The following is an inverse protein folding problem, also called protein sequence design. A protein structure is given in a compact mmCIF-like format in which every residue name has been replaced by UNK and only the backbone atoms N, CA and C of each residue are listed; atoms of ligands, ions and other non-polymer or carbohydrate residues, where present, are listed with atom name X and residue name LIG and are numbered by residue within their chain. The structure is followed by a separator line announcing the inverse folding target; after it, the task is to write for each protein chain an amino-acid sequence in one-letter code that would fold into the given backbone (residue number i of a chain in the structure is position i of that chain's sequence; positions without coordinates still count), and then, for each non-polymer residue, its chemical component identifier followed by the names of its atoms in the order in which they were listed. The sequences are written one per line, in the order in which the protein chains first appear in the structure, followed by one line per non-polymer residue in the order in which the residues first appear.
data_IF_401569131343
#
_entry.id   IF_401569131343
#
_cell.length_a   1.000
_cell.length_b   1.000
_cell.length_c   1.000
_cell.angle_alpha   90.00
_cell.angle_beta   90.00
_cell.angle_gamma   90.00
#
_symmetry.space_group_name_H-M   'P 1'
#
loop_
_entity.id
_entity.type
_entity.pdbx_description
1 polymer ?
#
# COMPACT_ATOMS: atom_id res chain seq x y z
N UNK A 1 17.75 -7.24 -8.04
CA UNK A 1 18.38 -6.17 -8.96
C UNK A 1 18.23 -5.18 -8.28
N UNK A 2 19.81 -4.42 -8.54
CA UNK A 2 19.55 -2.88 -7.61
C UNK A 2 19.14 -1.67 -8.69
N UNK A 3 17.96 -1.46 -8.24
CA UNK A 3 17.36 -0.17 -8.96
C UNK A 3 16.59 0.25 -7.77
N UNK A 4 16.42 0.70 -6.66
CA UNK A 4 16.08 1.68 -6.04
C UNK A 4 16.72 1.62 -4.05
N UNK A 5 17.41 2.25 -3.56
CA UNK A 5 17.48 2.05 -2.12
C UNK A 5 16.51 0.94 -1.26
N UNK A 6 17.49 0.42 -0.71
CA UNK A 6 16.70 -0.39 0.52
C UNK A 6 17.28 0.52 1.85
N UNK A 7 16.35 0.44 2.74
CA UNK A 7 16.77 0.11 4.50
C UNK A 7 15.95 -0.92 4.55
N UNK A 8 16.43 -1.51 6.21
CA UNK A 8 15.83 -2.39 6.68
C UNK A 8 15.88 -2.56 7.92
N UNK A 9 15.03 -2.69 9.00
CA UNK A 9 14.75 -2.51 10.07
C UNK A 9 13.96 -3.98 10.89
N UNK A 10 14.64 -4.79 11.80
CA UNK A 10 13.65 -6.11 12.77
C UNK A 10 13.06 -5.66 13.77
N UNK A 11 11.65 -5.37 13.71
CA UNK A 11 11.48 -5.42 15.50
C UNK A 11 9.74 -6.46 15.62
N UNK A 12 9.83 -6.99 16.54
CA UNK A 12 8.57 -8.06 17.40
C UNK A 12 8.81 -9.29 15.98
N UNK A 13 9.35 -9.81 15.15
CA UNK A 13 9.00 -10.51 14.02
C UNK A 13 8.45 -10.38 12.88
N UNK A 14 8.51 -8.47 12.83
CA UNK A 14 8.33 -8.24 11.69
C UNK A 14 9.73 -7.54 10.97
N UNK A 15 9.96 -7.46 9.68
CA UNK A 15 10.58 -6.58 8.95
C UNK A 15 10.04 -5.88 8.08
N UNK A 16 10.85 -4.51 8.57
CA UNK A 16 9.95 -2.91 8.10
C UNK A 16 11.32 -2.75 6.53
N UNK A 17 10.67 -2.81 5.19
CA UNK A 17 12.09 -2.78 4.89
C UNK A 17 11.70 -1.31 3.68
N UNK A 18 12.40 -0.62 3.09
CA UNK A 18 12.18 0.37 2.37
C UNK A 18 13.42 1.68 2.27
N UNK A 19 12.46 2.87 1.46
CA UNK A 19 13.18 4.26 1.85
C UNK A 19 12.40 5.28 1.49
N UNK A 20 13.01 6.58 2.11
CA UNK A 20 12.01 7.71 2.14
C UNK A 20 13.37 8.84 2.11
N UNK A 21 13.08 9.63 0.97
CA UNK A 21 13.86 10.71 0.98
C UNK A 21 12.69 11.92 0.33
N UNK A 22 12.28 12.99 0.73
CA UNK A 22 11.64 13.90 1.00
C UNK A 22 11.47 15.04 -0.58
N UNK A 23 10.38 15.14 -1.15
CA UNK A 23 10.22 15.41 -2.60
C UNK A 23 11.09 14.48 -3.62
N UNK A 24 11.75 12.92 -3.27
CA UNK A 24 12.01 12.14 -4.10
C UNK A 24 11.08 10.80 -4.56
N UNK A 25 11.45 10.35 -3.24
CA UNK A 25 10.56 8.65 -3.24
C UNK A 25 10.27 8.48 -2.05
N UNK A 26 9.13 7.67 -1.50
CA UNK A 26 9.16 7.02 -0.20
C UNK A 26 7.92 5.42 -0.67
N UNK A 27 8.75 4.87 0.05
CA UNK A 27 8.02 3.36 -0.50
C UNK A 27 8.42 2.71 0.80
N UNK A 28 7.72 1.82 1.70
CA UNK A 28 7.89 1.13 3.23
C UNK A 28 6.92 -0.76 2.21
N UNK A 29 7.67 -1.61 3.04
CA UNK A 29 6.87 -3.01 2.94
C UNK A 29 6.99 -3.78 4.23
N UNK A 30 6.12 -4.46 4.90
CA UNK A 30 6.15 -5.44 5.80
C UNK A 30 5.95 -7.32 5.07
N UNK A 31 6.69 -7.57 4.79
CA UNK A 31 6.55 -8.71 4.14
C UNK A 31 6.10 -9.85 4.65
N UNK A 32 6.24 -9.92 6.12
CA UNK A 32 4.98 -11.33 6.66
C UNK A 32 3.66 -10.58 6.39
N UNK A 33 3.43 -9.35 6.41
CA UNK A 33 1.61 -8.80 6.38
C UNK A 33 1.68 -8.94 4.74
N UNK A 34 2.02 -8.60 3.64
CA UNK A 34 2.20 -8.79 2.14
C UNK A 34 1.34 -7.15 2.16
N UNK A 35 1.87 -6.39 2.69
CA UNK A 35 1.46 -5.24 2.78
C UNK A 35 2.66 -3.95 2.15
N UNK A 36 2.27 -2.90 1.65
CA UNK A 36 3.37 -1.40 1.41
C UNK A 36 2.38 -0.51 2.01
N UNK A 37 3.38 0.64 2.04
CA UNK A 37 2.52 1.97 1.96
C UNK A 37 3.62 2.68 1.49
N UNK A 38 2.82 3.24 -0.11
CA UNK A 38 3.61 4.43 -1.27
C UNK A 38 3.87 3.63 -2.17
N UNK A 39 4.10 4.58 -3.06
CA UNK A 39 4.34 3.81 -4.61
C UNK A 39 5.55 4.77 -5.38
N UNK A 40 6.24 5.71 -4.69
CA UNK A 40 7.17 6.97 -5.17
C UNK A 40 8.26 6.14 -6.03
N UNK A 41 8.94 4.86 -5.71
CA UNK A 41 9.25 4.00 -6.28
C UNK A 41 9.03 2.81 -6.04
N UNK A 42 9.48 1.79 -6.95
CA UNK A 42 8.98 0.71 -6.79
C UNK A 42 10.66 -0.31 -6.84
N UNK A 43 11.20 -1.16 -5.47
CA UNK A 43 12.12 -1.75 -5.56
C UNK A 43 11.96 -3.28 -6.32
N UNK A 44 13.23 -3.99 -7.30
CA UNK A 44 12.33 -5.06 -7.98
C UNK A 44 12.20 -6.13 -6.51
N UNK A 45 12.55 -6.11 -5.88
CA UNK A 45 12.39 -7.09 -4.55
C UNK A 45 11.29 -6.64 -3.87
N UNK A 46 10.26 -5.95 -4.57
CA UNK A 46 9.17 -5.48 -3.68
C UNK A 46 7.48 -6.26 -4.69
N UNK A 47 8.22 -6.72 -5.79
CA UNK A 47 7.48 -7.20 -6.30
C UNK A 47 6.52 -8.29 -5.98
N UNK A 48 6.75 -8.77 -4.62
CA UNK A 48 5.60 -9.79 -4.39
C UNK A 48 4.65 -9.28 -3.49
N UNK A 49 5.17 -7.98 -3.08
CA UNK A 49 4.20 -7.54 -2.16
C UNK A 49 2.64 -6.94 -3.04
N UNK A 50 1.28 -7.71 -2.69
CA UNK A 50 0.07 -7.53 -3.65
C UNK A 50 -0.71 -6.08 -3.22
N UNK A 51 -0.82 -5.83 -1.91
CA UNK A 51 -1.47 -4.77 -1.12
C UNK A 51 -0.15 -3.88 -0.91
N UNK A 52 -1.00 -2.51 -1.05
CA UNK A 52 -0.79 -0.99 -1.05
C UNK A 52 -1.40 0.05 -0.46
N UNK A 53 -1.09 0.76 0.71
CA UNK A 53 -1.57 1.56 1.11
C UNK A 53 -0.81 2.87 0.66
N UNK A 54 -1.47 4.11 -0.02
CA UNK A 54 -0.99 5.40 -0.56
C UNK A 54 -1.49 6.10 0.74
N UNK A 55 -0.70 7.25 0.99
CA UNK A 55 -0.80 7.88 2.23
C UNK A 55 -1.78 9.09 1.43
N UNK A 56 -1.26 9.86 0.27
CA UNK A 56 -1.42 10.69 -0.29
C UNK A 56 -0.67 10.63 -2.01
N UNK A 57 -1.39 11.80 -2.66
CA UNK A 57 -0.69 11.39 -4.31
C UNK A 57 0.34 12.53 -4.80
N UNK A 58 0.98 13.02 -3.60
CA UNK A 58 2.39 13.87 -4.01
C UNK A 58 2.96 12.73 -5.27
N UNK A 59 3.72 13.36 -5.94
CA UNK A 59 4.66 12.14 -7.20
C UNK A 59 5.30 11.71 -6.56
N UNK A 60 6.24 11.98 -5.69
CA UNK A 60 7.13 11.49 -3.97
C UNK A 60 6.16 10.13 -3.79
N UNK A 61 4.96 9.85 -3.44
CA UNK A 61 4.50 8.75 -3.02
C UNK A 61 3.76 8.03 -3.95
N UNK A 62 3.78 8.15 -5.01
CA UNK A 62 2.45 7.59 -6.30
C UNK A 62 3.44 7.46 -8.09
N UNK A 63 4.24 7.76 -8.17
CA UNK A 63 4.79 8.10 -9.44
C UNK A 63 5.05 6.14 -10.07
N UNK A 64 5.97 5.42 -9.08
CA UNK A 64 6.25 4.26 -9.42
C UNK A 64 4.50 3.47 -9.43
N UNK A 65 3.51 3.80 -8.95
CA UNK A 65 2.18 3.20 -9.62
C UNK A 65 1.56 2.62 -10.76
N UNK A 66 1.79 3.07 -12.08
CA UNK A 66 1.49 2.81 -12.96
C UNK A 66 3.05 1.32 -13.30
N UNK A 67 4.29 1.77 -13.26
CA UNK A 67 5.01 0.91 -13.57
C UNK A 67 5.17 -0.39 -13.00
N UNK A 68 4.44 -0.44 -11.41
CA UNK A 68 4.26 -1.28 -10.68
C UNK A 68 3.21 -2.50 -11.33
N UNK A 69 2.14 -1.65 -11.65
CA UNK A 69 1.16 -2.40 -12.53
C UNK A 69 0.99 -3.19 -13.77
N UNK A 70 2.12 -2.57 -14.37
CA UNK A 70 2.76 -3.22 -15.60
C UNK A 70 3.63 -4.53 -15.39
N UNK A 71 4.75 -4.22 -14.38
CA UNK A 71 4.96 -5.07 -14.39
C UNK A 71 4.79 -6.41 -13.73
N UNK A 72 3.89 -6.24 -12.66
CA UNK A 72 3.13 -6.89 -12.21
C UNK A 72 2.36 -8.13 -13.32
N UNK A 73 1.65 -7.37 -14.18
CA UNK A 73 1.07 -7.96 -15.06
C UNK A 73 2.01 -8.76 -16.19
N UNK A 74 3.28 -7.90 -16.35
CA UNK A 74 4.30 -8.49 -17.36
C UNK A 74 5.20 -10.20 -16.56
N UNK A 75 5.01 -10.02 -15.37
CA UNK A 75 5.79 -11.34 -14.36
C UNK A 75 4.62 -12.28 -14.05
N UNK A 76 2.75 -12.38 -15.00
CA UNK A 76 1.78 -12.81 -14.91
C UNK A 76 0.81 -13.04 -13.11
N UNK A 77 1.46 -12.01 -12.53
CA UNK A 77 0.96 -12.15 -11.09
C UNK A 77 -0.43 -11.92 -11.11
N UNK A 78 -0.84 -12.00 -10.04
CA UNK A 78 -2.12 -11.67 -9.81
C UNK A 78 -2.02 -9.94 -9.68
N UNK A 79 -3.60 -9.17 -10.27
CA UNK A 79 -3.86 -7.99 -10.32
C UNK A 79 -3.30 -7.20 -8.81
N UNK A 80 -3.00 -6.13 -8.51
CA UNK A 80 -2.13 -5.94 -7.03
C UNK A 80 -3.61 -4.96 -6.37
N UNK A 81 -4.00 -5.00 -5.06
CA UNK A 81 -5.09 -4.11 -4.39
C UNK A 81 -4.57 -3.27 -4.04
N UNK A 82 -4.58 -1.44 -4.21
CA UNK A 82 -4.59 -0.64 -3.87
C UNK A 82 -5.59 0.64 -3.33
N UNK A 83 -5.07 0.59 -1.64
CA UNK A 83 -5.92 1.72 -1.07
C UNK A 83 -5.65 2.45 -1.25
N UNK A 84 -6.48 4.11 -1.16
CA UNK A 84 -5.67 5.63 -1.42
C UNK A 84 -6.85 6.22 -0.80
N UNK A 85 -6.86 7.59 -0.72
CA UNK A 85 -7.66 8.63 -0.17
C UNK A 85 -8.82 8.48 -1.08
N UNK A 86 -9.99 8.23 -0.98
CA UNK A 86 -10.95 8.47 -1.75
C UNK A 86 -11.27 9.48 -2.35
N UNK A 87 -10.66 10.55 -2.16
CA UNK A 87 -11.00 12.12 -3.07
C UNK A 87 -9.71 11.65 -4.15
N UNK A 88 -8.82 11.30 -4.57
CA UNK A 88 -8.26 10.92 -5.38
C UNK A 88 -8.27 9.46 -6.37
N UNK A 89 -9.12 8.93 -5.45
CA UNK A 89 -9.97 7.62 -6.45
C UNK A 89 -9.65 8.00 -8.35
N UNK A 90 -10.62 8.61 -8.82
CA UNK A 90 -11.00 8.87 -9.59
C UNK A 90 -9.92 9.31 -10.58
N UNK A 91 -9.02 9.88 -10.10
CA UNK A 91 -7.88 11.06 -10.89
C UNK A 91 -6.91 9.92 -10.88
N UNK A 92 -6.33 9.01 -10.18
CA UNK A 92 -5.77 7.98 -10.36
C UNK A 92 -6.38 6.82 -11.11
N UNK A 93 -7.67 6.66 -11.26
CA UNK A 93 -8.21 5.71 -12.10
C UNK A 93 -8.13 6.41 -13.53
N UNK A 94 -7.97 7.53 -13.67
CA UNK A 94 -7.45 8.28 -15.13
C UNK A 94 -6.31 8.60 -15.35
N UNK A 95 -5.65 8.39 -14.74
CA UNK A 95 -3.98 8.23 -14.92
C UNK A 95 -3.64 6.59 -15.19
N UNK A 96 -4.14 5.95 -15.05
CA UNK A 96 -3.78 4.30 -15.49
C UNK A 96 -4.46 3.93 -16.79
N UNK A 97 -5.80 4.61 -16.79
CA UNK A 97 -6.37 5.43 -18.14
C UNK A 97 -5.11 5.39 -18.91
N UNK A 98 -4.97 6.74 -19.36
CA UNK A 98 -3.82 7.55 -19.27
C UNK A 98 -2.40 6.61 -19.39
N UNK A 99 -1.97 6.45 -19.05
CA UNK A 99 -0.93 5.50 -19.17
C UNK A 99 -1.01 4.01 -19.55
N UNK A 100 -1.85 3.39 -19.59
CA UNK A 100 -2.92 2.46 -20.35
C UNK A 100 -2.73 2.55 -21.68
N UNK A 101 -3.15 3.99 -22.54
CA UNK A 101 -2.88 4.11 -23.68
C UNK A 101 -1.92 4.60 -24.36
N UNK A 102 -0.74 5.35 -23.26
CA UNK A 102 0.55 5.27 -23.99
C UNK A 102 1.40 3.98 -23.86
N UNK A 103 1.75 3.39 -22.81
CA UNK A 103 2.07 1.76 -23.21
C UNK A 103 1.61 1.13 -23.78
N UNK A 104 0.22 0.90 -24.39
CA UNK A 104 -0.34 -0.12 -24.99
C UNK A 104 -0.49 -1.15 -24.25
N UNK A 105 -0.28 -1.43 -22.55
CA UNK A 105 -0.42 -2.26 -21.59
C UNK A 105 -1.60 -1.98 -20.85
N UNK A 106 -2.63 -3.13 -20.75
CA UNK A 106 -3.46 -3.34 -19.65
C UNK A 106 -2.77 -2.98 -18.50
N UNK A 107 -3.65 -1.63 -17.86
CA UNK A 107 -3.34 -1.27 -16.25
C UNK A 107 -4.30 -2.06 -15.49
N UNK A 108 -4.10 -3.19 -14.56
CA UNK A 108 -5.15 -4.09 -14.22
C UNK A 108 -4.86 -4.26 -12.68
N UNK A 109 -5.77 -3.49 -11.87
CA UNK A 109 -5.04 -3.79 -10.51
C UNK A 109 -6.64 -3.40 -9.73
N UNK A 110 -6.97 -3.63 -8.04
CA UNK A 110 -7.87 -3.44 -7.84
C UNK A 110 -7.87 -1.94 -6.70
N UNK A 111 -8.49 -0.86 -7.20
CA UNK A 111 -8.55 0.68 -6.40
C UNK A 111 -9.90 1.00 -5.54
N UNK A 112 -9.39 0.80 -4.47
CA UNK A 112 -10.11 1.53 -3.16
C UNK A 112 -10.07 2.64 -2.79
N UNK A 113 -11.19 3.93 -3.25
CA UNK A 113 -10.97 5.12 -1.83
C UNK A 113 -11.52 4.70 -0.85
N UNK A 114 -10.64 5.05 0.06
CA UNK A 114 -10.75 5.04 1.73
C UNK A 114 -11.03 6.38 2.25
N UNK A 115 -11.62 6.45 3.45
CA UNK A 115 -12.03 8.00 4.23
C UNK A 115 -11.11 7.46 5.67
N UNK A 116 -11.09 8.46 5.98
CA UNK A 116 -10.84 8.44 8.08
C UNK A 116 -11.94 7.63 8.46
N UNK A 117 -11.74 7.39 9.29
CA UNK A 117 -12.30 5.74 9.95
C UNK A 117 -12.30 4.16 9.51
N UNK A 118 -12.04 4.49 8.06
CA UNK A 118 -11.97 3.08 7.95
C UNK A 118 -11.31 1.92 8.20
N UNK A 119 -11.85 0.80 8.18
CA UNK A 119 -11.18 -0.21 8.86
C UNK A 119 -10.87 -1.05 7.15
N UNK A 120 -9.76 -2.01 7.01
CA UNK A 120 -9.50 -2.68 6.04
C UNK A 120 -9.16 -4.12 6.43
N UNK A 121 -9.72 -4.89 6.52
CA UNK A 121 -9.44 -6.64 6.73
C UNK A 121 -8.60 -6.93 5.90
N UNK A 122 -7.12 -7.27 6.69
CA UNK A 122 -5.89 -7.82 5.69
C UNK A 122 -6.32 -9.71 5.45
N UNK A 123 -6.85 -10.07 7.29
CA UNK A 123 -7.03 -11.40 7.46
C UNK A 123 -7.84 -11.50 8.74
N UNK A 124 -8.30 -12.11 9.16
CA UNK A 124 -9.35 -12.40 10.36
C UNK A 124 -8.74 -11.63 11.67
N UNK A 125 -7.58 -11.71 11.43
CA UNK A 125 -6.05 -11.27 12.69
C UNK A 125 -6.07 -9.86 12.29
N UNK A 126 -5.63 -9.86 11.23
CA UNK A 126 -4.73 -8.15 10.62
C UNK A 126 -5.69 -7.52 10.22
N UNK A 127 -5.74 -6.23 11.06
CA UNK A 127 -6.68 -5.15 10.15
C UNK A 127 -5.80 -3.74 10.10
N UNK A 128 -6.74 -2.81 8.85
CA UNK A 128 -5.71 -1.54 8.72
C UNK A 128 -6.50 -0.83 9.58
N UNK A 129 -6.82 0.56 10.17
CA UNK A 129 -7.67 1.92 10.23
C UNK A 129 -7.12 2.57 9.76
N UNK A 130 -7.69 3.38 9.36
CA UNK A 130 -7.52 4.56 8.92
C UNK A 130 -7.32 5.95 9.66
N UNK A 131 -6.66 6.87 9.70
CA UNK A 131 -6.88 8.31 10.39
C UNK A 131 -6.39 9.63 9.09
N UNK A 132 -6.93 10.69 9.44
CA UNK A 132 -6.85 11.73 9.21
C UNK A 132 -5.19 12.46 9.76
N UNK A 133 -4.69 13.33 8.90
CA UNK A 133 -3.25 14.08 8.46
C UNK A 133 -3.55 15.21 8.62
N UNK A 134 -2.59 16.40 8.62
CA UNK A 134 -2.11 17.67 8.23
C UNK A 134 -1.41 17.66 7.09
N UNK A 135 -1.87 17.79 5.94
CA UNK A 135 -0.97 17.80 4.75
C UNK A 135 -1.81 19.45 3.77
N UNK A 136 -0.94 19.54 2.90
CA UNK A 136 -1.46 20.54 1.50
C UNK A 136 -2.63 19.49 0.50
N UNK A 137 -2.75 18.26 0.27
CA UNK A 137 -3.83 17.38 -0.40
C UNK A 137 -4.23 16.68 0.61
N UNK A 138 -5.73 15.82 0.20
CA UNK A 138 -6.40 14.94 0.98
C UNK A 138 -4.98 13.58 1.21
N UNK A 139 -5.39 13.35 2.78
CA UNK A 139 -4.01 12.85 2.88
C UNK A 139 -4.89 11.37 4.10
N UNK A 140 -4.27 10.48 4.68
CA UNK A 140 -4.48 9.49 5.17
C UNK A 140 -3.20 9.18 6.17
N UNK A 141 -2.99 8.80 7.16
CA UNK A 141 -2.15 7.52 8.06
C UNK A 141 -2.51 6.31 8.46
N UNK A 142 -2.29 5.75 8.38
CA UNK A 142 -2.66 4.19 8.62
C UNK A 142 -1.77 3.33 9.79
N UNK A 143 -3.06 2.54 10.56
CA UNK A 143 -2.81 1.60 11.91
C UNK A 143 -2.85 0.47 11.68
N UNK A 144 -1.86 -0.59 11.69
CA UNK A 144 -1.91 -1.47 11.06
C UNK A 144 -2.05 -2.30 12.98
N UNK A 145 -3.28 -3.46 12.88
CA UNK A 145 -3.23 -3.95 14.01
C UNK A 145 -3.81 -5.53 13.82
N UNK A 146 -3.39 -6.04 15.11
CA UNK A 146 -3.97 -7.80 15.35
C UNK A 146 -5.37 -7.37 16.34
N UNK A 147 -6.28 -7.95 15.56
CA UNK A 147 -7.36 -8.28 16.50
C UNK A 147 -7.71 -9.68 16.66
N UNK A 148 -7.14 -9.94 17.93
CA UNK A 148 -7.38 -10.86 18.63
C UNK A 148 -8.55 -11.09 19.95
N UNK A 149 -9.71 -12.00 19.59
CA UNK A 149 -10.49 -12.34 20.08
C UNK A 149 -9.75 -13.51 21.80
N UNK A 150 -10.06 -12.74 22.65
CA UNK A 150 -10.50 -13.40 24.13
C UNK A 150 -11.10 -14.10 24.78
N UNK A 151 -10.59 -14.37 25.57
CA UNK A 151 -12.08 -15.85 26.06
C UNK A 151 -12.49 -14.56 27.25
N UNK A 152 -13.98 -13.93 27.40
CA UNK A 152 -14.19 -13.11 28.32
C UNK A 152 -13.72 -14.16 29.91
N UNK A 153 -13.48 -13.28 30.95
CA UNK A 153 -12.98 -14.04 32.41
C UNK A 153 -14.39 -14.86 32.69
N UNK A 154 -15.50 -14.02 32.56
CA UNK A 154 -16.47 -15.06 32.74
C UNK A 154 -16.88 -16.36 32.38
N UNK A 155 -16.17 -16.55 31.62
CA UNK A 155 -16.25 -17.99 30.39
C UNK A 155 -14.75 -18.71 30.61
N UNK A 156 -13.95 -18.35 31.51
CA UNK A 156 -12.95 -19.42 32.20
C UNK A 156 -12.83 -20.38 33.31
N UNK A 157 -13.06 -21.40 32.91
CA UNK A 157 -13.78 -22.66 33.74
C UNK A 157 -14.72 -23.43 33.71
N UNK A 158 -15.95 -23.08 32.56
CA UNK A 158 -16.92 -23.69 32.56
C UNK A 158 -16.62 -24.68 31.13
#
# INVERSE_FOLDING_TARGET
MDNAPILSCHHAGLTVEGYSRAAVQTYWRIPELKIGFDLGAQPWDFMGTPTWFVTHTHLDHVAALPVYVARRRMMRMEPPTIYLPAEALDDVRRLLLVMQRLDRGRQVCHLHGVQVGDEIELSRENVVSTFGTTHTIPSLGYVVWDRRNKLKEEYVGL
#
